data_IF_254367283306
#
_entry.id   IF_254367283306
#
_cell.length_a   1.000
_cell.length_b   1.000
_cell.length_c   1.000
_cell.angle_alpha   90.00
_cell.angle_beta   90.00
_cell.angle_gamma   90.00
#
_symmetry.space_group_name_H-M   'P 1'
#
loop_
_entity.id
_entity.type
_entity.pdbx_description
1 polymer ?
#
# COMPACT_ATOMS: atom_id res chain seq x y z
N UNK A 1 -26.40 -60.47 -34.95
CA UNK A 1 -24.73 -60.08 -34.29
C UNK A 1 -25.53 -58.26 -33.75
N UNK A 2 -24.66 -58.13 -32.66
CA UNK A 2 -24.28 -56.77 -31.77
C UNK A 2 -24.06 -55.74 -32.83
N UNK A 3 -24.43 -54.53 -32.44
CA UNK A 3 -23.75 -53.54 -32.46
C UNK A 3 -24.68 -52.07 -31.54
N UNK A 4 -24.01 -52.16 -30.34
CA UNK A 4 -23.96 -51.44 -29.41
C UNK A 4 -23.56 -50.03 -29.61
N UNK A 5 -23.89 -49.14 -29.78
CA UNK A 5 -23.09 -47.72 -30.10
C UNK A 5 -22.81 -47.34 -29.07
N UNK A 6 -22.02 -47.08 -28.16
CA UNK A 6 -21.54 -46.61 -26.74
C UNK A 6 -21.00 -45.15 -26.99
N UNK A 7 -21.90 -44.14 -27.17
CA UNK A 7 -21.74 -42.69 -27.18
C UNK A 7 -20.71 -42.14 -25.99
N UNK A 8 -19.47 -42.43 -25.60
CA UNK A 8 -18.71 -41.56 -24.55
C UNK A 8 -18.79 -39.95 -24.38
N UNK A 9 -19.36 -39.48 -23.30
CA UNK A 9 -19.78 -38.11 -23.50
C UNK A 9 -18.70 -37.74 -22.65
N UNK A 10 -17.64 -37.22 -22.88
CA UNK A 10 -15.86 -36.41 -22.39
C UNK A 10 -16.82 -35.10 -22.06
N UNK A 11 -17.41 -34.98 -20.49
CA UNK A 11 -17.30 -34.35 -19.44
C UNK A 11 -15.95 -33.29 -19.38
N UNK A 12 -15.65 -32.85 -20.42
CA UNK A 12 -14.28 -32.00 -19.94
C UNK A 12 -14.88 -30.59 -18.50
N UNK A 13 -14.51 -31.21 -17.48
CA UNK A 13 -14.26 -30.34 -16.21
C UNK A 13 -13.72 -29.11 -16.14
N UNK A 14 -13.74 -28.36 -17.07
CA UNK A 14 -13.12 -26.74 -17.16
C UNK A 14 -13.02 -26.88 -15.63
N UNK A 15 -12.06 -27.07 -15.01
CA UNK A 15 -11.92 -26.31 -13.54
C UNK A 15 -11.40 -24.63 -13.57
N UNK A 16 -12.56 -23.51 -13.90
CA UNK A 16 -11.96 -22.47 -13.98
C UNK A 16 -12.00 -22.12 -12.24
N UNK A 17 -10.63 -22.26 -12.46
CA UNK A 17 -10.21 -21.43 -10.92
C UNK A 17 -10.47 -20.26 -11.21
N UNK A 18 -11.00 -19.99 -10.40
CA UNK A 18 -11.71 -18.49 -10.15
C UNK A 18 -10.27 -17.73 -9.39
N UNK A 19 -9.69 -16.73 -10.40
CA UNK A 19 -9.45 -15.76 -10.04
C UNK A 19 -9.73 -14.89 -9.13
N UNK A 20 -9.38 -15.07 -7.88
CA UNK A 20 -10.31 -14.00 -6.98
C UNK A 20 -9.60 -12.52 -7.46
N UNK A 21 -10.06 -12.51 -8.15
CA UNK A 21 -9.88 -10.75 -7.98
C UNK A 21 -9.97 -10.00 -7.03
N UNK A 22 -8.94 -9.12 -6.28
CA UNK A 22 -8.70 -8.62 -4.86
C UNK A 22 -9.93 -7.48 -5.53
N UNK A 23 -10.56 -7.27 -4.73
CA UNK A 23 -11.73 -6.29 -4.63
C UNK A 23 -11.08 -4.70 -4.04
N UNK A 24 -10.21 -3.77 -5.21
CA UNK A 24 -9.79 -3.02 -4.69
C UNK A 24 -9.80 -1.96 -4.04
N UNK A 25 -10.91 -2.13 -3.03
CA UNK A 25 -11.83 -1.52 -2.24
C UNK A 25 -11.02 -2.30 -0.68
N UNK A 26 -10.19 -3.14 -1.15
CA UNK A 26 -9.69 -3.86 0.25
C UNK A 26 -7.81 -3.51 0.45
N UNK A 27 -7.40 -2.74 -0.65
CA UNK A 27 -5.36 -2.37 -0.62
C UNK A 27 -5.50 -1.21 0.24
N UNK A 28 -3.94 -0.96 0.78
CA UNK A 28 -3.61 -0.38 2.29
C UNK A 28 -4.13 0.97 2.22
N UNK A 29 -4.04 1.60 0.69
CA UNK A 29 -4.14 3.28 0.31
C UNK A 29 -5.43 3.37 0.15
N UNK A 30 -6.07 2.49 -0.53
CA UNK A 30 -7.55 3.07 -1.10
C UNK A 30 -8.52 3.80 0.17
N UNK A 31 -9.19 4.64 -0.68
CA UNK A 31 -9.80 5.96 0.03
C UNK A 31 -10.96 5.72 -1.02
N UNK A 32 -12.18 6.92 -0.48
CA UNK A 32 -13.08 7.55 -1.06
C UNK A 32 -12.54 8.10 -2.72
N UNK A 33 -11.48 8.78 -2.46
CA UNK A 33 -10.66 9.77 -3.68
C UNK A 33 -10.24 8.21 -4.84
N UNK A 34 -10.27 6.93 -4.12
CA UNK A 34 -9.58 5.64 -4.82
C UNK A 34 -7.73 5.55 -4.19
N UNK A 35 -7.15 4.72 -4.30
CA UNK A 35 -6.72 4.60 -3.88
C UNK A 35 -5.07 5.17 -4.57
N UNK A 36 -4.79 5.99 -5.17
CA UNK A 36 -3.80 6.57 -5.73
C UNK A 36 -3.88 8.15 -6.14
N UNK A 37 -4.69 8.91 -5.06
CA UNK A 37 -4.97 10.03 -4.77
C UNK A 37 -3.15 10.62 -4.44
N UNK A 38 -2.96 11.31 -5.23
CA UNK A 38 -1.70 12.29 -4.87
C UNK A 38 -1.61 13.44 -4.28
N UNK A 39 -2.98 13.69 -4.18
CA UNK A 39 -3.46 14.93 -3.21
C UNK A 39 -3.57 14.18 -1.80
N UNK A 40 -3.71 13.17 -1.33
CA UNK A 40 -4.21 12.58 -0.26
C UNK A 40 -2.94 12.23 0.70
N UNK A 41 -3.39 12.40 1.94
CA UNK A 41 -2.00 12.08 3.15
C UNK A 41 -3.11 10.70 4.24
N UNK A 42 -2.04 10.17 4.22
CA UNK A 42 -1.97 8.81 4.69
C UNK A 42 -1.15 8.52 5.94
N UNK A 43 -1.32 8.15 7.02
CA UNK A 43 -0.73 6.93 7.86
C UNK A 43 -1.00 5.90 8.12
N UNK A 44 0.34 5.36 8.01
CA UNK A 44 0.37 3.71 8.38
C UNK A 44 1.16 3.74 9.35
N UNK A 45 0.50 2.60 10.36
CA UNK A 45 1.63 1.78 11.43
C UNK A 45 1.71 0.53 11.16
N UNK A 46 3.33 0.40 11.60
CA UNK A 46 3.86 -1.03 10.97
C UNK A 46 4.75 -1.47 12.01
N UNK A 47 4.54 -2.53 12.45
CA UNK A 47 5.17 -3.43 13.49
C UNK A 47 5.63 -5.17 13.38
N UNK A 48 6.76 -5.18 13.64
CA UNK A 48 7.04 -6.40 13.51
C UNK A 48 6.27 -7.62 14.34
N UNK A 49 6.03 -8.81 13.47
CA UNK A 49 5.44 -9.66 13.90
C UNK A 49 3.99 -10.29 13.49
N UNK A 50 3.50 -10.95 14.30
CA UNK A 50 1.96 -11.44 13.09
C UNK A 50 0.66 -10.16 13.09
N UNK A 51 -0.02 -10.29 12.11
CA UNK A 51 -1.33 -9.62 12.00
C UNK A 51 -1.91 -9.50 13.22
N UNK A 52 -2.48 -8.09 13.32
CA UNK A 52 -3.47 -7.24 14.24
C UNK A 52 -4.16 -6.42 13.40
N UNK A 53 -4.96 -5.33 14.18
CA UNK A 53 -5.56 -4.45 13.88
C UNK A 53 -5.23 -3.18 15.00
N UNK A 54 -5.60 -2.11 13.99
CA UNK A 54 -5.21 -0.84 14.87
C UNK A 54 -6.14 0.24 14.45
N UNK A 55 -6.59 0.75 14.95
CA UNK A 55 -7.62 1.64 14.85
C UNK A 55 -7.44 3.28 15.31
N UNK A 56 -6.34 3.26 16.04
CA UNK A 56 -5.30 4.64 16.76
C UNK A 56 -3.69 3.88 17.10
N UNK A 57 -3.16 5.27 16.99
CA UNK A 57 -1.55 4.70 17.44
C UNK A 57 -1.80 4.37 19.03
N UNK A 58 -0.98 3.08 19.35
CA UNK A 58 -0.55 3.12 20.65
C UNK A 58 -0.50 3.93 21.53
N UNK A 59 -0.53 3.89 23.09
CA UNK A 59 0.62 4.65 23.81
C UNK A 59 1.66 3.85 24.25
N UNK A 60 1.89 2.69 24.09
CA UNK A 60 3.13 1.59 24.23
C UNK A 60 3.15 1.46 23.10
N UNK A 61 4.93 0.61 22.81
CA UNK A 61 5.33 -0.64 21.52
C UNK A 61 6.35 0.05 21.30
N UNK A 62 6.62 -1.14 19.80
CA UNK A 62 7.52 -1.05 19.15
C UNK A 62 6.82 -0.62 17.66
N UNK A 63 6.90 0.69 17.25
CA UNK A 63 5.90 0.86 16.02
C UNK A 63 7.27 2.01 15.44
N UNK A 64 6.94 1.54 13.44
CA UNK A 64 7.53 2.16 12.55
C UNK A 64 5.93 2.77 11.88
N UNK A 65 5.89 4.78 12.31
CA UNK A 65 5.02 5.14 11.69
C UNK A 65 5.38 5.68 10.16
N UNK A 66 4.31 5.23 9.08
CA UNK A 66 4.75 6.32 8.08
C UNK A 66 3.50 7.14 7.72
N UNK A 67 4.23 8.11 7.80
CA UNK A 67 2.97 9.80 7.22
C UNK A 67 3.43 9.99 6.07
N UNK A 68 2.90 9.34 5.24
CA UNK A 68 2.64 9.90 3.42
C UNK A 68 2.12 11.11 3.60
N UNK A 69 2.71 12.28 2.77
CA UNK A 69 2.56 13.46 2.64
C UNK A 69 1.90 13.76 0.98
N UNK A 70 1.20 14.60 0.97
CA UNK A 70 0.83 15.97 -0.36
C UNK A 70 2.31 15.32 -1.09
N UNK A 71 2.30 15.63 -2.31
CA UNK A 71 2.95 16.26 -3.36
C UNK A 71 3.17 17.20 -3.02
N UNK A 72 4.54 17.93 -2.63
CA UNK A 72 4.97 19.07 -3.02
C UNK A 72 4.58 19.81 -4.21
N UNK A 73 3.77 21.06 -4.32
CA UNK A 73 3.68 22.04 -5.23
C UNK A 73 4.19 22.01 -6.57
N UNK A 74 5.44 21.71 -6.35
CA UNK A 74 6.51 21.55 -7.88
C UNK A 74 5.95 20.31 -8.09
N UNK A 75 5.54 19.04 -7.64
CA UNK A 75 5.40 18.04 -8.29
C UNK A 75 3.98 18.12 -8.81
N UNK A 76 3.43 18.95 -8.71
CA UNK A 76 1.84 19.05 -9.09
C UNK A 76 2.07 19.43 -10.20
N UNK A 77 3.24 20.51 -10.45
CA UNK A 77 3.23 21.17 -11.83
C UNK A 77 3.96 20.08 -13.06
N UNK A 78 4.62 19.12 -12.34
CA UNK A 78 5.19 17.88 -13.37
C UNK A 78 4.10 16.49 -13.61
N UNK A 79 3.02 16.87 -12.54
CA UNK A 79 1.58 16.10 -13.07
C UNK A 79 1.01 16.65 -14.31
N UNK A 80 1.16 18.03 -14.33
CA UNK A 80 0.71 18.39 -16.23
C UNK A 80 1.78 18.20 -17.11
N UNK A 81 3.18 18.20 -17.23
CA UNK A 81 4.04 17.83 -17.71
C UNK A 81 3.83 16.09 -18.15
N UNK A 82 3.44 15.42 -17.12
CA UNK A 82 3.05 13.80 -17.42
C UNK A 82 1.35 13.96 -18.66
N UNK A 83 0.74 14.94 -18.29
CA UNK A 83 -0.52 14.75 -19.00
C UNK A 83 0.37 15.39 -20.12
N UNK A 84 0.86 16.30 -20.83
CA UNK A 84 1.44 16.25 -21.86
C UNK A 84 1.87 15.10 -22.48
N UNK A 85 2.98 14.70 -21.86
CA UNK A 85 3.04 12.89 -22.42
C UNK A 85 2.27 11.60 -22.72
N UNK A 86 1.15 12.13 -21.83
CA UNK A 86 -0.02 10.91 -21.54
C UNK A 86 -0.79 10.95 -23.56
N UNK A 87 -0.40 12.00 -24.10
CA UNK A 87 -0.41 12.25 -25.53
C UNK A 87 0.36 11.66 -26.60
N UNK A 88 1.62 10.94 -25.75
CA UNK A 88 1.84 10.07 -27.28
C UNK A 88 1.46 8.51 -26.45
N UNK A 89 1.04 7.94 -27.48
CA UNK A 89 0.63 6.70 -27.26
C UNK A 89 1.69 5.61 -26.68
N UNK A 90 1.38 5.20 -25.63
CA UNK A 90 1.83 3.79 -25.18
C UNK A 90 2.28 4.12 -23.25
N UNK A 91 2.16 5.13 -23.04
CA UNK A 91 2.95 5.78 -21.36
C UNK A 91 1.55 5.20 -20.66
N UNK A 92 1.72 3.31 -20.05
CA UNK A 92 0.92 2.82 -18.96
C UNK A 92 1.67 3.83 -17.84
N UNK A 93 0.76 4.02 -16.77
CA UNK A 93 1.28 4.76 -15.35
C UNK A 93 1.52 3.17 -14.58
N UNK A 94 2.84 3.76 -13.88
CA UNK A 94 3.69 2.50 -13.54
C UNK A 94 3.72 2.77 -11.83
N UNK A 95 2.97 3.67 -11.69
CA UNK A 95 3.10 4.45 -10.27
C UNK A 95 3.28 5.87 -9.82
N UNK A 96 3.50 6.35 -8.78
CA UNK A 96 3.79 7.33 -8.21
C UNK A 96 4.81 7.54 -7.21
N UNK A 97 5.87 8.51 -7.10
CA UNK A 97 6.50 9.65 -5.72
C UNK A 97 5.86 10.21 -4.60
N UNK A 98 6.09 9.96 -3.34
CA UNK A 98 5.26 11.26 -2.53
C UNK A 98 6.28 10.92 -1.08
N UNK A 99 6.44 12.45 -0.82
CA UNK A 99 6.98 12.43 0.79
C UNK A 99 6.68 11.85 1.47
N UNK A 100 7.33 11.42 2.44
CA UNK A 100 6.95 10.05 3.76
C UNK A 100 7.72 10.92 5.27
N UNK A 101 7.25 11.39 6.27
CA UNK A 101 7.52 11.92 7.42
C UNK A 101 8.14 9.85 8.17
N UNK A 102 8.77 9.50 8.82
CA UNK A 102 9.33 8.04 8.65
C UNK A 102 9.50 8.48 10.81
N UNK A 103 8.59 8.14 11.42
CA UNK A 103 8.61 8.22 12.69
C UNK A 103 8.56 6.63 13.32
N UNK A 104 10.05 6.19 14.59
CA UNK A 104 10.16 4.99 15.18
C UNK A 104 9.16 5.68 16.60
N UNK A 105 8.46 4.35 17.37
CA UNK A 105 8.11 4.35 18.45
C UNK A 105 8.81 2.96 18.93
N UNK A 106 9.54 3.16 20.20
CA UNK A 106 9.99 2.65 21.25
C UNK A 106 9.53 2.69 22.61
N UNK A 107 8.89 1.70 22.72
CA UNK A 107 8.19 1.74 23.97
C UNK A 107 7.05 3.21 23.87
N UNK A 108 7.85 4.47 24.91
CA UNK A 108 7.02 5.65 24.52
C UNK A 108 7.93 6.32 24.06
N UNK A 109 8.85 6.53 23.57
CA UNK A 109 10.06 7.38 23.12
C UNK A 109 9.70 7.32 21.67
N UNK A 110 9.40 8.54 21.51
CA UNK A 110 9.22 9.33 19.71
C UNK A 110 10.56 9.40 19.07
N UNK A 111 10.81 8.79 17.90
CA UNK A 111 12.05 9.65 17.19
C UNK A 111 11.22 10.99 16.73
N UNK A 112 12.64 11.65 15.85
CA UNK A 112 12.14 12.99 15.51
C UNK A 112 11.66 12.50 13.93
N UNK A 113 10.53 12.66 13.07
CA UNK A 113 10.39 12.21 12.06
C UNK A 113 12.10 12.32 11.32
N UNK A 114 12.06 11.62 10.22
CA UNK A 114 12.95 11.23 9.44
C UNK A 114 11.72 11.64 8.08
N UNK A 115 12.20 12.38 7.18
CA UNK A 115 12.13 12.64 5.84
C UNK A 115 12.45 12.06 4.67
N UNK A 116 11.54 11.47 3.91
CA UNK A 116 12.00 10.12 2.65
C UNK A 116 11.21 10.66 1.75
N UNK A 117 11.17 9.82 0.93
CA UNK A 117 10.21 9.60 -0.45
C UNK A 117 9.87 8.04 -0.65
N UNK A 118 8.34 7.83 -0.43
CA UNK A 118 7.70 6.99 -0.69
C UNK A 118 7.22 6.62 -2.47
N UNK A 119 7.61 5.34 -2.83
CA UNK A 119 7.21 4.85 -4.22
C UNK A 119 6.26 3.61 -4.06
N UNK A 120 5.10 4.51 -4.91
CA UNK A 120 3.85 3.58 -4.81
C UNK A 120 3.85 2.91 -5.80
N UNK A 121 4.12 1.59 -6.30
CA UNK A 121 4.07 1.16 -7.50
C UNK A 121 2.58 0.50 -7.82
N UNK A 122 2.03 0.38 -8.82
CA UNK A 122 1.26 -0.32 -9.68
C UNK A 122 0.81 -1.68 -9.70
N UNK A 123 2.01 -2.28 -10.48
CA UNK A 123 2.35 -3.35 -10.48
C UNK A 123 4.14 -3.69 -10.27
N UNK A 124 4.09 -4.51 -9.41
CA UNK A 124 4.10 -4.79 -8.38
C UNK A 124 3.32 -4.05 -7.19
N UNK A 125 2.04 -4.31 -7.17
CA UNK A 125 1.15 -3.82 -5.75
C UNK A 125 2.12 -3.38 -4.64
N UNK A 126 3.39 -2.80 -4.70
CA UNK A 126 4.18 -2.47 -3.60
C UNK A 126 4.26 -0.66 -3.28
N UNK A 127 4.28 -0.61 -1.92
CA UNK A 127 4.87 0.56 -1.13
C UNK A 127 6.51 0.34 -0.77
N UNK A 128 7.16 1.11 -1.67
CA UNK A 128 8.72 1.19 -1.27
C UNK A 128 9.41 2.34 -0.36
N UNK A 129 9.63 2.06 0.64
CA UNK A 129 10.32 3.40 1.53
C UNK A 129 11.65 3.31 2.17
N UNK A 130 12.23 3.77 1.89
CA UNK A 130 14.01 3.38 1.87
C UNK A 130 14.44 2.07 1.93
N UNK A 131 14.91 1.12 3.03
CA UNK A 131 15.14 -0.69 2.79
C UNK A 131 13.66 -1.46 3.21
N UNK A 132 12.40 -0.75 2.69
CA UNK A 132 11.23 -1.64 3.68
C UNK A 132 10.55 -1.35 2.12
N UNK A 133 9.62 -2.56 1.86
CA UNK A 133 8.59 -2.99 1.31
C UNK A 133 6.98 -2.46 2.22
N UNK A 134 6.24 -2.71 1.22
CA UNK A 134 4.44 -3.02 1.95
C UNK A 134 4.08 -3.41 0.83
N UNK A 135 3.44 -4.85 0.89
CA UNK A 135 2.90 -5.24 -0.33
C UNK A 135 1.04 -4.57 0.34
N UNK A 136 -0.30 -4.62 -0.82
CA UNK A 136 -1.05 -3.03 -0.27
C UNK A 136 -2.13 -4.08 -0.27
N UNK A 137 -1.82 -5.21 -0.96
CA UNK A 137 -2.72 -6.03 -1.12
C UNK A 137 -3.20 -6.93 0.18
N UNK A 138 -2.42 -7.62 0.71
CA UNK A 138 -2.52 -8.09 2.38
C UNK A 138 -1.64 -7.70 3.40
N UNK A 139 -1.02 -6.49 3.26
CA UNK A 139 -0.75 -5.53 4.12
C UNK A 139 0.72 -5.55 4.22
N UNK A 140 1.75 -6.74 4.09
CA UNK A 140 2.72 -7.68 4.46
C UNK A 140 3.92 -6.33 4.49
N UNK A 141 4.43 -5.99 5.51
CA UNK A 141 5.67 -5.28 5.66
C UNK A 141 6.81 -6.08 5.54
N UNK A 142 7.78 -6.07 4.90
CA UNK A 142 8.89 -6.23 4.38
C UNK A 142 10.37 -5.73 4.94
N UNK A 143 11.01 -6.43 4.47
CA UNK A 143 12.55 -5.79 4.05
C UNK A 143 12.70 -6.19 2.75
N UNK A 144 14.22 -5.48 2.61
CA UNK A 144 14.93 -5.54 1.63
C UNK A 144 15.31 -7.30 0.33
N UNK A 145 15.43 -8.08 1.68
CA UNK A 145 15.08 -9.18 1.10
C UNK A 145 14.36 -10.08 0.36
N UNK A 146 12.63 -9.11 0.56
CA UNK A 146 11.67 -9.47 0.53
C UNK A 146 11.15 -10.35 1.50
N UNK A 147 11.35 -10.82 2.24
CA UNK A 147 11.27 -11.57 3.64
C UNK A 147 10.17 -10.71 4.52
N UNK A 148 9.11 -11.04 4.82
CA UNK A 148 7.69 -10.60 5.71
C UNK A 148 8.52 -10.50 7.39
N UNK A 149 8.61 -9.09 7.85
CA UNK A 149 8.83 -9.07 9.10
C UNK A 149 7.63 -8.22 10.17
N UNK A 150 6.51 -8.31 9.41
CA UNK A 150 5.33 -7.94 10.07
C UNK A 150 4.33 -7.42 8.81
N UNK A 151 3.48 -6.36 9.63
CA UNK A 151 2.06 -6.05 9.03
C UNK A 151 2.12 -4.67 9.48
N UNK A 152 1.11 -3.50 8.11
CA UNK A 152 1.29 -2.54 8.19
C UNK A 152 -0.34 -1.77 8.15
N UNK A 153 -0.70 -1.00 9.55
CA UNK A 153 -2.53 -0.96 9.19
C UNK A 153 -2.28 0.69 8.73
N UNK A 154 -3.70 0.96 7.69
CA UNK A 154 -3.87 2.57 7.57
C UNK A 154 -4.49 2.76 9.15
N UNK A 155 -4.26 4.24 9.79
CA UNK A 155 -5.03 5.18 10.57
C UNK A 155 -5.82 5.82 9.87
N UNK A 156 -6.95 6.44 11.01
CA UNK A 156 -7.31 7.57 10.70
C UNK A 156 -6.51 8.69 10.80
N UNK A 157 -6.65 9.17 9.79
CA UNK A 157 -5.84 10.15 9.23
C UNK A 157 -5.96 11.47 10.39
N UNK A 158 -6.61 12.32 10.59
CA UNK A 158 -6.49 13.50 11.79
C UNK A 158 -6.27 13.16 13.01
N UNK A 159 -6.83 11.90 13.56
CA UNK A 159 -6.61 11.69 15.20
C UNK A 159 -4.98 11.21 15.03
N UNK A 160 -4.30 10.34 13.93
CA UNK A 160 -2.90 10.19 13.49
C UNK A 160 -2.17 11.53 13.80
N UNK A 161 -2.29 12.36 12.74
CA UNK A 161 -2.16 13.51 12.74
C UNK A 161 -1.43 14.80 13.88
N UNK A 162 -2.78 14.40 14.68
CA UNK A 162 -2.98 15.18 15.70
C UNK A 162 -1.79 14.70 16.93
N UNK A 163 -2.23 13.37 16.70
CA UNK A 163 -1.26 12.81 17.99
C UNK A 163 0.37 12.93 17.61
N UNK A 164 0.47 12.77 16.45
CA UNK A 164 1.92 12.96 15.78
C UNK A 164 2.49 14.46 16.43
N UNK A 165 1.76 15.61 16.00
CA UNK A 165 2.11 16.59 16.20
C UNK A 165 2.01 17.33 17.66
N UNK A 166 1.42 16.32 18.54
CA UNK A 166 1.56 16.19 20.10
C UNK A 166 2.75 16.06 20.74
N UNK A 167 3.46 15.18 20.09
CA UNK A 167 4.83 14.08 20.56
C UNK A 167 5.54 14.34 19.83
N UNK A 168 6.23 14.84 18.75
CA UNK A 168 6.86 15.78 17.88
C UNK A 168 7.02 17.13 17.67
N UNK A 169 6.46 17.56 18.34
CA UNK A 169 6.30 19.32 18.39
C UNK A 169 6.74 19.56 20.01
#
# INVERSE_FOLDING_TARGET
>A
MKKLIFTILILLSLEVRSQNSVIKEELLLYSQFGEFCTMCEAVLLCEEGEEKSYNFIPNTGNFTLYHLRTRTFLSQISTIWEFFIKNFDGYKIKGHKRPVNIITIASDQWSKPMISDAKISIDPDLIYIEDRMINRVNNEWMNNANESIGFCYRLPLWASIEKIGKKTN
#
